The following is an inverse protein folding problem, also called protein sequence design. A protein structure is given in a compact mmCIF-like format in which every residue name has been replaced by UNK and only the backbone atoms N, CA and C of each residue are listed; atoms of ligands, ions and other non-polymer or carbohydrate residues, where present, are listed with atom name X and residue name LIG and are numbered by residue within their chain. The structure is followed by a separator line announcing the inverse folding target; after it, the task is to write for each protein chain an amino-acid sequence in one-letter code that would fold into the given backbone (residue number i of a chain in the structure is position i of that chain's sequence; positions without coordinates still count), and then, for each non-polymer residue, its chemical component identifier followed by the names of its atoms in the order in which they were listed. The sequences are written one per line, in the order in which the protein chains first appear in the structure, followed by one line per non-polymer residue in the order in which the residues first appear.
data_IF_464176745872
#
_entry.id   IF_464176745872
#
_cell.length_a   1.000
_cell.length_b   1.000
_cell.length_c   1.000
_cell.angle_alpha   90.00
_cell.angle_beta   90.00
_cell.angle_gamma   90.00
#
_symmetry.space_group_name_H-M   'P 1'
#
loop_
_entity.id
_entity.type
_entity.pdbx_description
1 polymer ?
#
# COMPACT_ATOMS: atom_id res chain seq x y z
N UNK A 1 4.66 -15.56 -12.58
CA UNK A 1 5.52 -15.10 -11.51
C UNK A 1 4.34 -14.12 -10.61
N UNK A 2 4.31 -14.42 -9.00
CA UNK A 2 2.93 -13.97 -8.27
C UNK A 2 3.32 -12.46 -8.29
N UNK A 3 2.54 -11.73 -8.32
CA UNK A 3 2.28 -10.64 -8.45
C UNK A 3 1.28 -10.12 -7.14
N UNK A 4 2.10 -8.85 -6.57
CA UNK A 4 1.38 -8.28 -5.25
C UNK A 4 1.27 -7.04 -5.42
N UNK A 5 0.19 -6.62 -5.36
CA UNK A 5 0.05 -5.03 -4.73
C UNK A 5 -0.15 -4.76 -3.30
N UNK A 6 0.91 -4.12 -3.03
CA UNK A 6 1.16 -3.44 -1.02
C UNK A 6 0.62 -2.41 -1.23
N UNK A 7 -0.72 -2.00 -0.70
CA UNK A 7 -1.17 -0.73 -0.33
C UNK A 7 -1.12 -0.76 1.08
N UNK A 8 0.06 0.09 1.87
CA UNK A 8 0.49 0.36 3.21
C UNK A 8 1.06 1.60 3.45
N UNK A 9 0.79 1.93 4.68
CA UNK A 9 1.46 2.75 4.95
C UNK A 9 3.11 3.21 5.18
N UNK A 10 4.17 4.19 5.00
CA UNK A 10 5.48 4.04 4.61
C UNK A 10 6.36 4.91 6.05
N UNK A 11 7.49 4.05 6.50
CA UNK A 11 8.41 5.19 7.25
C UNK A 11 9.18 5.36 6.86
N UNK A 12 10.68 6.53 7.25
CA UNK A 12 12.15 6.47 6.90
C UNK A 12 12.73 5.50 7.63
N UNK A 13 12.17 5.52 9.14
CA UNK A 13 12.86 4.35 10.36
C UNK A 13 12.20 4.08 10.72
N UNK A 14 12.70 2.73 11.00
CA UNK A 14 12.10 1.75 11.69
C UNK A 14 11.21 0.85 10.24
N UNK A 15 10.52 -0.43 10.74
CA UNK A 15 10.28 -1.55 10.15
C UNK A 15 8.46 -1.22 10.22
N UNK A 16 7.77 -0.66 9.60
CA UNK A 16 6.09 -0.90 9.90
C UNK A 16 5.84 -0.86 8.38
N UNK A 17 4.57 -0.98 7.98
CA UNK A 17 3.86 -1.28 6.64
C UNK A 17 4.92 -1.40 5.68
N UNK A 18 5.08 -0.76 4.40
CA UNK A 18 5.79 -1.68 3.12
C UNK A 18 7.16 -1.74 3.44
N UNK A 19 7.60 -0.81 4.43
CA UNK A 19 8.98 -0.99 5.23
C UNK A 19 9.17 -2.41 5.63
N UNK A 20 8.36 -2.94 6.10
CA UNK A 20 8.07 -4.20 6.50
C UNK A 20 7.45 -5.39 6.04
N UNK A 21 6.51 -5.47 4.71
CA UNK A 21 6.10 -6.11 4.02
C UNK A 21 6.67 -6.32 2.61
N UNK A 22 7.41 -5.21 2.31
CA UNK A 22 7.74 -5.30 0.81
C UNK A 22 9.33 -6.09 0.60
N UNK A 23 10.28 -5.70 1.29
CA UNK A 23 11.12 -6.64 1.22
C UNK A 23 11.28 -8.11 1.55
N UNK A 24 10.33 -8.68 2.44
CA UNK A 24 10.24 -9.97 2.90
C UNK A 24 9.89 -10.70 1.71
N UNK A 25 8.31 -10.29 1.19
CA UNK A 25 7.47 -10.64 0.10
C UNK A 25 8.80 -10.54 -1.63
N UNK A 26 9.36 -9.79 -1.66
CA UNK A 26 11.05 -9.67 -2.85
C UNK A 26 11.80 -11.23 -2.17
N UNK A 27 11.83 -11.30 -1.06
CA UNK A 27 12.91 -12.35 -0.73
C UNK A 27 12.36 -13.67 -1.32
N UNK A 28 10.90 -13.64 -0.89
CA UNK A 28 10.23 -15.08 -0.88
C UNK A 28 10.32 -14.97 -3.04
N UNK A 29 10.77 -14.18 -3.25
CA UNK A 29 10.72 -14.34 -5.07
C UNK A 29 9.33 -14.33 -5.41
N UNK A 30 8.83 -12.91 -4.67
CA UNK A 30 7.12 -12.37 -5.49
C UNK A 30 7.45 -11.24 -5.93
N UNK A 31 6.73 -10.79 -6.85
CA UNK A 31 7.34 -9.42 -7.87
C UNK A 31 6.28 -8.44 -6.61
N UNK A 32 6.65 -7.39 -6.36
CA UNK A 32 6.20 -6.54 -5.01
C UNK A 32 5.54 -5.17 -5.59
N UNK A 33 4.35 -4.33 -6.03
CA UNK A 33 4.20 -3.16 -6.55
C UNK A 33 3.62 -2.39 -5.05
N UNK A 34 4.74 -1.52 -4.65
CA UNK A 34 4.34 -1.11 -3.16
C UNK A 34 3.74 0.48 -3.72
N UNK A 35 2.15 1.06 -2.89
CA UNK A 35 1.63 1.66 -2.59
C UNK A 35 1.71 2.11 -1.74
N UNK A 36 2.14 3.51 -1.55
CA UNK A 36 2.27 3.87 0.20
C UNK A 36 0.97 5.02 0.23
N UNK A 37 0.47 5.07 1.41
CA UNK A 37 -0.34 6.30 1.97
C UNK A 37 -0.04 6.88 2.97
N UNK A 38 0.93 7.20 3.25
CA UNK A 38 1.91 7.66 4.29
C UNK A 38 3.30 7.98 4.05
N UNK A 39 4.00 8.75 4.10
CA UNK A 39 5.27 8.93 4.36
C UNK A 39 5.60 9.83 5.63
N UNK A 40 6.24 9.02 6.38
CA UNK A 40 6.48 9.61 7.77
C UNK A 40 8.17 9.15 8.05
N UNK A 41 8.46 10.06 9.16
CA UNK A 41 10.10 9.89 9.80
C UNK A 41 10.12 8.64 10.69
N UNK A 42 9.27 8.28 11.23
CA UNK A 42 8.79 7.04 11.81
C UNK A 42 7.44 6.45 12.32
N UNK A 43 7.26 5.61 12.97
CA UNK A 43 6.32 5.02 13.20
C UNK A 43 5.22 6.26 14.92
N UNK A 44 4.02 6.23 14.74
CA UNK A 44 3.73 6.84 15.69
C UNK A 44 4.10 7.09 17.30
N UNK A 45 4.51 5.53 17.37
CA UNK A 45 4.65 4.96 18.55
C UNK A 45 6.08 5.31 19.36
N UNK A 46 6.72 6.26 18.52
CA UNK A 46 7.84 7.32 19.03
C UNK A 46 7.67 8.73 19.80
N UNK A 47 6.36 8.78 19.45
CA UNK A 47 5.77 9.69 20.60
C UNK A 47 5.94 11.39 19.34
N UNK A 48 6.66 11.08 18.67
CA UNK A 48 6.92 12.67 17.48
C UNK A 48 7.42 11.95 16.32
N UNK A 49 6.76 12.25 15.27
CA UNK A 49 7.15 12.02 14.15
C UNK A 49 6.66 13.04 13.08
N UNK A 50 7.04 12.95 12.00
CA UNK A 50 6.93 14.10 11.07
C UNK A 50 6.88 13.39 9.52
N UNK A 51 6.11 14.02 8.24
CA UNK A 51 5.91 13.95 6.77
C UNK A 51 4.08 13.65 6.73
N UNK A 52 3.54 13.06 5.74
CA UNK A 52 2.51 13.25 5.39
C UNK A 52 1.33 12.52 5.28
N UNK A 53 0.21 12.55 5.16
CA UNK A 53 -0.58 11.68 4.80
C UNK A 53 -1.23 12.29 3.29
N UNK A 54 -0.83 10.96 2.30
CA UNK A 54 -1.29 10.89 0.84
C UNK A 54 -2.60 11.26 1.02
N UNK A 55 -3.15 12.34 0.09
CA UNK A 55 -4.85 12.86 -0.50
C UNK A 55 -4.90 11.73 -1.15
N UNK A 56 -6.65 11.08 -1.39
CA UNK A 56 -7.14 10.03 -1.60
C UNK A 56 -6.75 10.40 -3.48
N UNK A 57 -7.15 11.61 -3.78
CA UNK A 57 -6.72 12.26 -5.43
C UNK A 57 -5.51 10.93 -5.41
N UNK A 58 -4.18 11.72 -4.93
CA UNK A 58 -2.94 11.37 -5.09
C UNK A 58 -3.02 9.89 -5.01
N UNK A 59 -3.43 9.20 -4.02
CA UNK A 59 -3.59 7.46 -4.41
C UNK A 59 -4.48 7.16 -5.59
N UNK A 60 -5.36 7.57 -5.91
CA UNK A 60 -5.91 7.37 -6.98
C UNK A 60 -5.27 7.83 -8.77
N UNK A 61 -4.22 8.61 -8.58
CA UNK A 61 -3.66 9.14 -9.62
C UNK A 61 -2.26 7.87 -9.64
N UNK A 62 -1.91 7.30 -8.86
CA UNK A 62 -0.86 6.40 -8.32
C UNK A 62 -1.22 5.33 -8.72
N UNK A 63 -2.59 4.94 -8.82
CA UNK A 63 -3.45 3.80 -8.78
C UNK A 63 -3.41 3.44 -10.07
N UNK A 64 -3.99 4.15 -11.18
CA UNK A 64 -4.28 4.17 -12.12
C UNK A 64 -3.41 4.46 -13.23
N UNK A 65 -2.01 4.83 -12.50
CA UNK A 65 -0.81 4.66 -13.27
C UNK A 65 0.33 3.43 -13.46
N UNK A 66 -0.26 2.86 -12.11
CA UNK A 66 0.19 1.57 -12.09
C UNK A 66 -0.47 0.75 -13.05
N UNK A 67 -1.99 0.46 -12.59
CA UNK A 67 -2.94 0.22 -13.76
C UNK A 67 -2.82 -0.17 -15.51
N UNK A 68 -2.07 1.19 -15.47
CA UNK A 68 -2.28 1.54 -17.11
C UNK A 68 -0.92 0.65 -17.50
N UNK A 69 0.02 0.73 -16.59
CA UNK A 69 1.36 0.60 -16.71
C UNK A 69 1.44 -1.73 -16.63
N UNK A 70 1.00 -2.24 -15.81
CA UNK A 70 0.85 -3.15 -15.72
C UNK A 70 -0.41 -4.29 -16.08
N UNK A 71 -1.18 -3.44 -16.33
CA UNK A 71 -2.57 -3.88 -16.06
C UNK A 71 -3.13 -5.02 -14.54
N UNK A 72 -4.43 -5.27 -14.53
CA UNK A 72 -5.20 -5.93 -12.73
C UNK A 72 -5.30 -7.13 -13.34
N UNK A 73 -4.97 -8.05 -14.35
CA UNK A 73 -5.12 -8.99 -15.06
C UNK A 73 -4.17 -10.07 -14.47
N UNK A 74 -2.21 -10.01 -14.29
CA UNK A 74 -2.01 -10.57 -13.86
C UNK A 74 -1.26 -10.01 -12.75
N UNK A 75 -2.20 -9.39 -11.52
CA UNK A 75 -2.18 -9.27 -10.20
C UNK A 75 -2.76 -10.37 -9.69
N UNK A 76 -1.52 -10.97 -9.00
CA UNK A 76 -2.47 -12.74 -8.07
C UNK A 76 -2.88 -12.14 -6.03
N UNK A 77 -2.80 -10.58 -6.06
CA UNK A 77 -3.36 -10.37 -4.65
C UNK A 77 -2.71 -9.01 -4.37
N UNK A 78 -3.70 -8.25 -3.68
CA UNK A 78 -3.81 -7.34 -3.11
C UNK A 78 -3.47 -7.32 -1.52
N UNK A 79 -1.96 -7.08 -1.14
CA UNK A 79 -2.38 -6.81 0.24
C UNK A 79 -2.60 -5.18 0.82
N UNK A 80 -3.77 -4.45 1.57
CA UNK A 80 -4.10 -3.59 2.57
C UNK A 80 -3.42 -3.65 3.82
N UNK A 81 -3.14 -2.65 4.34
CA UNK A 81 -2.56 -2.17 5.74
C UNK A 81 -3.92 -0.64 5.89
N UNK A 82 -2.73 0.18 6.99
CA UNK A 82 -2.58 0.95 7.42
C UNK A 82 -4.12 2.50 6.24
N UNK A 83 -5.06 2.55 5.83
CA UNK A 83 -5.94 3.08 5.54
C UNK A 83 -6.63 4.14 6.33
N UNK A 84 -6.56 5.69 6.52
CA UNK A 84 -8.10 5.98 6.69
C UNK A 84 -9.02 5.45 6.60
N UNK A 85 -9.97 5.19 7.70
CA UNK A 85 -11.41 4.39 7.21
C UNK A 85 -12.42 5.29 6.07
N UNK A 86 -12.30 6.44 6.64
CA UNK A 86 -12.92 7.02 5.41
C UNK A 86 -12.88 7.22 3.92
N UNK A 87 -11.66 6.55 3.34
CA UNK A 87 -11.07 6.64 1.98
C UNK A 87 -10.81 5.00 1.48
N UNK A 88 -10.26 4.23 2.41
CA UNK A 88 -10.76 2.75 2.04
C UNK A 88 -11.53 2.08 1.02
N UNK A 89 -12.63 2.14 2.01
CA UNK A 89 -13.57 2.31 1.47
C UNK A 89 -14.89 2.86 -0.47
N UNK A 90 -13.88 4.24 -1.14
CA UNK A 90 -14.04 4.59 -2.34
C UNK A 90 -12.82 4.03 -3.38
N UNK A 91 -11.90 4.46 -2.69
CA UNK A 91 -10.30 4.52 -3.63
C UNK A 91 -10.36 3.19 -4.13
N UNK A 92 -10.52 2.12 -3.10
CA UNK A 92 -10.42 1.20 -3.37
C UNK A 92 -11.75 0.01 -4.25
N UNK A 93 -12.51 0.63 -4.22
CA UNK A 93 -14.05 -0.06 -4.82
C UNK A 93 -14.07 -0.88 -6.31
N UNK A 94 -13.16 -0.25 -6.71
CA UNK A 94 -12.47 -0.76 -8.57
C UNK A 94 -11.90 -2.07 -8.29
N UNK A 95 -11.23 -2.30 -7.21
CA UNK A 95 -9.82 -3.57 -7.00
C UNK A 95 -10.51 -4.36 -5.88
N UNK A 96 -12.04 -4.26 -5.30
CA UNK A 96 -12.87 -4.92 -4.86
C UNK A 96 -13.18 -6.84 -5.37
N UNK A 97 -12.54 -7.55 -5.88
CA UNK A 97 -12.61 -8.31 -6.67
C UNK A 97 -11.51 -9.32 -6.11
N UNK A 98 -10.62 -8.78 -5.25
CA UNK A 98 -9.55 -9.29 -4.59
C UNK A 98 -9.87 -9.63 -3.30
N UNK A 99 -10.96 -9.34 -2.93
CA UNK A 99 -11.15 -9.53 -1.59
C UNK A 99 -10.15 -8.96 -0.32
N UNK A 100 -10.83 -7.72 -0.15
CA UNK A 100 -9.94 -6.85 0.45
C UNK A 100 -10.25 -7.21 2.61
N UNK A 101 -9.56 -7.85 3.01
CA UNK A 101 -9.61 -7.61 4.47
C UNK A 101 -8.73 -6.76 5.31
N UNK A 102 -9.09 -5.22 5.46
CA UNK A 102 -8.45 -4.80 6.57
C UNK A 102 -7.44 -5.42 7.71
N UNK A 103 -6.51 -5.74 7.43
CA UNK A 103 -5.21 -6.48 8.54
C UNK A 103 -5.31 -5.42 9.56
N UNK A 104 -5.62 -4.05 9.67
CA UNK A 104 -5.57 -3.03 11.17
C UNK A 104 -6.91 -3.35 11.79
#
# INVERSE_FOLDING_TARGET
MTHVISIQSHVAYGYVGNRGAVFPLQRLGLEVTAINTVQFSNHTGYGAFTGDVFSPDHLRNVLDGVESLVGLDDVDAVLSGYINAVEGNTTLSRWRHWGFRSIC
#
